data_IF_985404412854
#
_entry.id   IF_985404412854
#
_cell.length_a   1.000
_cell.length_b   1.000
_cell.length_c   1.000
_cell.angle_alpha   90.00
_cell.angle_beta   90.00
_cell.angle_gamma   90.00
#
_symmetry.space_group_name_H-M   'P 1'
#
loop_
_entity.id
_entity.type
_entity.pdbx_description
1 polymer ?
#
# COMPACT_ATOMS: atom_id res chain seq x y z
N UNK A 1 -17.67 15.23 4.67
CA UNK A 1 -16.44 15.11 3.32
C UNK A 1 -14.99 15.08 3.92
N UNK A 2 -14.41 13.71 4.20
CA UNK A 2 -13.13 13.11 5.07
C UNK A 2 -11.97 13.30 3.55
N UNK A 3 -12.21 12.86 2.62
CA UNK A 3 -11.39 12.96 1.57
C UNK A 3 -11.25 14.18 0.76
N UNK A 4 -11.83 15.32 1.20
CA UNK A 4 -11.69 16.53 -0.04
C UNK A 4 -9.94 16.74 1.15
N UNK A 5 -9.56 17.00 2.43
CA UNK A 5 -8.40 17.52 2.89
C UNK A 5 -7.09 16.23 2.04
N UNK A 6 -7.92 15.05 2.08
CA UNK A 6 -6.47 14.06 1.58
C UNK A 6 -6.12 14.48 0.30
N UNK A 7 -7.35 15.06 -0.52
CA UNK A 7 -7.09 15.03 -2.40
C UNK A 7 -6.38 16.20 -2.29
N UNK A 8 -6.20 16.91 -1.73
CA UNK A 8 -5.85 18.19 -1.56
C UNK A 8 -4.46 18.76 -1.19
N UNK A 9 -3.91 17.61 -0.51
CA UNK A 9 -2.19 17.28 -0.17
C UNK A 9 -1.58 17.07 -1.27
N UNK A 10 -2.35 16.17 -2.37
CA UNK A 10 -1.51 16.05 -3.94
C UNK A 10 0.22 15.49 -3.63
N UNK A 11 0.99 16.29 -4.54
CA UNK A 11 2.46 15.62 -4.48
C UNK A 11 2.86 15.41 -3.61
N UNK A 12 2.80 16.04 -2.23
CA UNK A 12 3.59 15.99 -1.33
C UNK A 12 3.23 14.95 -0.28
N UNK A 13 2.26 14.53 -0.34
CA UNK A 13 1.54 13.06 0.48
C UNK A 13 2.21 12.10 -0.29
N UNK A 14 1.73 11.92 -1.49
CA UNK A 14 2.41 10.95 -2.28
C UNK A 14 3.73 10.26 -2.25
N UNK A 15 4.41 11.85 -1.95
CA UNK A 15 6.21 11.28 -1.87
C UNK A 15 6.77 10.84 -0.53
N UNK A 16 5.79 11.35 0.31
CA UNK A 16 6.14 11.40 1.92
C UNK A 16 5.34 9.47 2.11
N UNK A 17 4.28 9.38 1.53
CA UNK A 17 3.99 7.90 1.32
C UNK A 17 4.90 6.53 0.84
N UNK A 18 5.52 7.52 -0.37
CA UNK A 18 6.32 6.26 -0.85
C UNK A 18 7.86 6.57 -0.37
N UNK A 19 8.26 7.30 0.49
CA UNK A 19 9.36 7.36 1.31
C UNK A 19 9.44 6.24 2.74
N UNK A 20 7.89 6.34 2.92
CA UNK A 20 7.67 5.71 3.97
C UNK A 20 7.31 3.99 3.63
N UNK A 21 6.70 3.90 3.10
CA UNK A 21 7.00 2.73 2.32
C UNK A 21 8.18 1.77 1.59
N UNK A 22 9.06 2.72 1.16
CA UNK A 22 10.43 2.41 0.58
C UNK A 22 11.35 3.27 1.04
N UNK A 23 11.95 3.47 2.15
CA UNK A 23 12.78 4.07 2.82
C UNK A 23 13.96 4.28 2.12
N UNK A 24 14.61 3.14 1.45
CA UNK A 24 15.92 3.16 0.41
C UNK A 24 15.23 3.55 -0.92
N UNK A 25 14.12 4.10 -0.74
CA UNK A 25 13.67 3.94 -2.81
C UNK A 25 12.89 2.97 -3.16
N UNK A 26 12.11 3.08 -3.97
CA UNK A 26 11.41 2.11 -4.72
C UNK A 26 12.52 0.95 -5.69
N UNK A 27 13.15 1.30 -6.21
CA UNK A 27 14.17 1.58 -7.17
C UNK A 27 15.28 0.61 -6.48
N UNK A 28 15.37 0.64 -5.00
CA UNK A 28 16.09 -0.70 -4.64
C UNK A 28 15.88 -1.97 -4.36
N UNK A 29 14.50 -1.82 -4.28
CA UNK A 29 13.34 -3.61 -4.38
C UNK A 29 14.03 -4.30 -5.69
N UNK A 30 14.13 -5.51 -5.29
CA UNK A 30 13.62 -6.57 -6.08
C UNK A 30 13.08 -6.24 -7.00
N UNK A 31 13.20 -6.60 -8.53
CA UNK A 31 12.21 -6.50 -9.33
C UNK A 31 10.94 -7.12 -9.51
N UNK A 32 10.99 -8.26 -8.73
CA UNK A 32 9.44 -9.31 -8.80
C UNK A 32 8.53 -8.19 -7.59
N UNK A 33 9.75 -7.81 -6.38
CA UNK A 33 8.86 -7.22 -5.51
C UNK A 33 8.42 -5.63 -6.05
N UNK A 34 9.17 -4.86 -6.82
CA UNK A 34 8.56 -4.23 -7.76
C UNK A 34 7.13 -4.01 -8.26
N UNK A 35 7.22 -5.40 -9.09
CA UNK A 35 5.90 -5.87 -10.03
C UNK A 35 4.33 -5.58 -8.94
N UNK A 36 5.13 -6.64 -7.83
CA UNK A 36 3.86 -7.08 -6.75
C UNK A 36 3.30 -5.13 -6.28
N UNK A 37 4.37 -4.49 -6.08
CA UNK A 37 3.52 -2.93 -5.50
C UNK A 37 3.40 -2.44 -6.44
N UNK A 38 3.24 -2.39 -7.45
CA UNK A 38 2.59 -2.10 -8.82
C UNK A 38 1.28 -2.56 -9.03
N UNK A 39 1.56 -3.88 -8.67
CA UNK A 39 0.08 -4.57 -8.44
C UNK A 39 -0.84 -4.34 -7.47
N UNK A 40 -0.18 -3.97 -6.50
CA UNK A 40 -1.06 -3.50 -5.33
C UNK A 40 -1.70 -2.52 -5.69
N UNK A 41 -1.28 -0.98 -6.38
CA UNK A 41 -2.07 0.26 -7.16
C UNK A 41 -2.64 -0.11 -7.91
N UNK A 42 -2.97 -1.32 -8.84
CA UNK A 42 -3.38 -1.69 -9.69
C UNK A 42 -5.27 -2.34 -9.02
N UNK A 43 -4.87 -3.28 -7.95
CA UNK A 43 -5.66 -4.35 -7.59
C UNK A 43 -6.37 -2.67 -6.55
N UNK A 44 -5.79 -1.81 -5.64
CA UNK A 44 -6.48 -0.78 -4.95
C UNK A 44 -7.55 0.19 -6.13
N UNK A 45 -7.25 0.56 -7.12
CA UNK A 45 -8.03 1.21 -8.35
C UNK A 45 -9.11 0.57 -7.99
N UNK A 46 -9.32 -1.21 -8.47
CA UNK A 46 -10.49 -1.89 -8.88
C UNK A 46 -11.05 -2.25 -8.01
N UNK A 47 -10.75 -2.18 -6.59
CA UNK A 47 -11.43 -2.15 -5.19
C UNK A 47 -12.39 -1.47 -4.89
N UNK A 48 -11.45 0.00 -4.91
CA UNK A 48 -12.26 1.16 -4.52
C UNK A 48 -13.13 1.57 -5.66
N UNK A 49 -13.08 1.02 -6.73
CA UNK A 49 -13.95 1.56 -7.65
C UNK A 49 -13.78 2.99 -8.04
N UNK A 50 -13.13 3.79 -7.34
CA UNK A 50 -13.07 5.31 -7.50
C UNK A 50 -11.29 5.52 -7.77
N UNK A 51 -11.18 6.82 -8.71
CA UNK A 51 -9.87 7.31 -8.79
C UNK A 51 -9.39 7.97 -7.81
N UNK A 52 -9.15 7.75 -6.88
CA UNK A 52 -8.72 8.61 -5.75
C UNK A 52 -7.12 9.05 -6.92
N UNK A 53 -7.09 10.65 -6.84
CA UNK A 53 -5.81 11.41 -7.61
C UNK A 53 -4.62 10.72 -6.88
N UNK A 54 -4.42 10.56 -5.39
CA UNK A 54 -3.17 10.11 -5.13
C UNK A 54 -3.05 9.00 -5.32
N UNK A 55 -3.58 7.86 -5.37
CA UNK A 55 -3.83 6.67 -5.95
C UNK A 55 -2.98 6.53 -7.37
N UNK A 56 -3.76 7.04 -8.27
CA UNK A 56 -2.90 7.40 -9.42
C UNK A 56 -1.51 8.10 -9.62
N UNK A 57 -1.42 9.60 -9.18
CA UNK A 57 -0.22 9.83 -8.87
C UNK A 57 1.02 8.65 -8.16
N UNK A 58 0.67 8.24 -7.28
CA UNK A 58 1.72 6.87 -6.88
C UNK A 58 1.97 5.43 -7.47
N UNK A 59 0.52 5.37 -8.77
CA UNK A 59 1.02 4.84 -9.70
C UNK A 59 1.67 5.36 -10.73
N UNK A 60 1.57 6.57 -11.10
CA UNK A 60 2.83 7.34 -11.51
C UNK A 60 3.82 7.33 -11.60
N UNK A 61 4.18 8.03 -10.28
CA UNK A 61 5.71 7.67 -9.60
C UNK A 61 6.29 6.29 -9.85
N UNK A 62 5.63 5.38 -9.30
CA UNK A 62 6.15 3.73 -9.06
C UNK A 62 6.55 3.18 -11.20
N UNK A 63 5.79 4.13 -12.20
CA UNK A 63 5.71 3.77 -12.95
C UNK A 63 6.78 3.90 -13.71
N UNK A 64 6.79 5.61 -13.69
CA UNK A 64 8.30 6.02 -14.29
C UNK A 64 9.56 5.83 -13.41
N UNK A 65 9.72 5.51 -12.24
CA UNK A 65 10.82 4.96 -11.85
C UNK A 65 11.14 3.34 -12.26
N UNK A 66 10.20 2.87 -12.71
CA UNK A 66 10.58 1.65 -12.63
C UNK A 66 11.24 0.98 -13.90
N UNK A 67 11.27 2.04 -14.87
CA UNK A 67 12.31 2.34 -16.18
C UNK A 67 11.62 1.10 -17.53
N UNK A 68 11.43 0.07 -16.95
CA UNK A 68 11.17 -1.53 -17.73
C UNK A 68 10.04 -2.24 -17.41
N UNK A 69 8.66 -1.61 -16.77
CA UNK A 69 7.60 -2.48 -16.50
C UNK A 69 6.76 -1.78 -17.36
N UNK A 70 6.33 -2.24 -18.85
CA UNK A 70 4.48 -1.97 -19.26
C UNK A 70 3.40 -2.69 -18.76
N UNK A 71 2.39 -2.19 -18.45
CA UNK A 71 1.07 -2.71 -17.77
C UNK A 71 1.05 -4.36 -18.18
N UNK A 72 1.56 -4.75 -19.40
CA UNK A 72 1.42 -6.37 -19.79
C UNK A 72 2.40 -7.11 -19.20
N UNK A 73 3.59 -6.51 -19.03
CA UNK A 73 4.55 -7.24 -17.38
C UNK A 73 4.15 -7.81 -16.49
N UNK A 74 2.62 -7.07 -15.85
CA UNK A 74 2.72 -6.95 -14.71
C UNK A 74 1.69 -8.55 -14.47
N UNK A 75 1.14 -8.50 -16.07
CA UNK A 75 0.53 -9.78 -16.29
C UNK A 75 -0.55 -10.26 -15.10
N UNK A 76 -0.98 -11.41 -14.89
CA UNK A 76 -1.93 -12.16 -13.68
C UNK A 76 -1.65 -12.11 -12.44
N UNK A 77 -0.38 -11.48 -12.30
CA UNK A 77 0.47 -11.36 -10.77
C UNK A 77 -0.81 -10.46 -9.93
N UNK A 78 -1.21 -11.58 -8.98
CA UNK A 78 -2.23 -10.83 -8.25
C UNK A 78 -1.38 -10.62 -6.78
N UNK A 79 -1.45 -9.43 -5.79
CA UNK A 79 -1.12 -9.69 -4.74
C UNK A 79 -1.25 -10.70 -3.71
N UNK A 80 -2.27 -11.33 -3.80
CA UNK A 80 -2.61 -12.83 -2.90
C UNK A 80 -1.56 -13.77 -3.78
N UNK A 81 -1.61 -14.22 -4.62
CA UNK A 81 -0.32 -15.21 -4.97
C UNK A 81 1.28 -15.09 -4.65
N UNK A 82 1.10 -13.78 -4.85
CA UNK A 82 2.63 -12.74 -4.87
C UNK A 82 3.26 -13.02 -3.17
N UNK A 83 2.39 -12.16 -2.24
CA UNK A 83 1.94 -12.37 -0.59
C UNK A 83 2.36 -13.78 -0.16
N UNK A 84 1.79 -14.90 -1.10
CA UNK A 84 1.78 -16.02 -0.80
C UNK A 84 2.83 -16.96 -0.52
N UNK A 85 3.92 -16.60 -1.88
CA UNK A 85 4.73 -16.99 -2.07
C UNK A 85 6.33 -16.41 -2.17
N UNK A 86 6.04 -14.99 -0.77
CA UNK A 86 6.87 -13.97 -1.08
C UNK A 86 7.83 -14.37 0.53
N UNK A 87 8.96 -13.93 0.77
CA UNK A 87 9.81 -14.05 2.09
C UNK A 87 8.66 -13.21 2.56
N UNK A 88 9.44 -13.15 4.39
CA UNK A 88 8.58 -12.78 5.05
C UNK A 88 9.37 -11.64 5.28
N UNK A 89 10.39 -10.71 4.92
CA UNK A 89 9.87 -9.54 4.60
C UNK A 89 9.69 -8.81 3.46
N UNK A 90 9.71 -9.60 2.83
CA UNK A 90 8.83 -9.13 1.22
C UNK A 90 7.05 -8.58 1.04
N UNK A 91 6.52 -9.64 2.14
CA UNK A 91 5.43 -9.93 3.31
C UNK A 91 4.86 -8.59 3.44
N UNK A 92 5.93 -8.22 4.34
CA UNK A 92 5.98 -7.31 5.41
C UNK A 92 5.66 -5.74 4.09
N UNK A 93 6.54 -5.73 3.37
CA UNK A 93 6.93 -4.51 2.46
C UNK A 93 5.27 -4.55 1.91
N UNK A 94 4.85 -5.81 1.14
CA UNK A 94 3.52 -5.60 0.36
C UNK A 94 2.69 -5.47 1.11
N UNK A 95 2.30 -5.84 2.52
CA UNK A 95 1.34 -5.68 3.24
C UNK A 95 1.25 -3.98 3.26
N UNK A 96 2.68 -3.76 4.12
CA UNK A 96 2.67 -2.03 4.40
C UNK A 96 2.31 -1.17 3.24
N UNK A 97 2.92 -1.40 2.49
CA UNK A 97 2.58 -0.65 0.88
C UNK A 97 0.82 -0.59 0.90
N UNK A 98 0.38 -1.73 0.49
CA UNK A 98 -0.92 -2.14 0.51
C UNK A 98 -2.10 -1.44 1.23
N UNK A 99 -1.48 -1.47 2.98
CA UNK A 99 -2.12 -0.47 4.06
C UNK A 99 -2.36 0.95 3.41
N UNK A 100 -0.92 1.43 3.30
CA UNK A 100 -1.00 2.93 3.09
C UNK A 100 -2.00 3.62 1.92
N UNK A 101 -1.56 2.31 0.46
CA UNK A 101 -2.55 3.54 -0.32
C UNK A 101 -3.72 3.18 -0.27
N UNK A 102 -4.35 1.96 0.20
CA UNK A 102 -5.60 1.59 1.24
C UNK A 102 -6.82 2.88 1.59
N UNK A 103 -5.75 3.60 2.39
CA UNK A 103 -6.56 4.58 3.28
C UNK A 103 -6.48 6.33 2.32
N UNK A 104 -6.29 6.34 1.62
CA UNK A 104 -6.57 7.51 0.60
C UNK A 104 -7.60 7.99 0.43
N UNK A 105 -8.68 7.12 0.75
CA UNK A 105 -9.86 8.22 1.31
C UNK A 105 -10.12 8.57 2.56
N UNK A 106 -9.18 8.34 3.43
CA UNK A 106 -9.02 9.07 4.58
C UNK A 106 -9.90 7.80 5.54
N UNK A 107 -10.21 6.77 5.22
CA UNK A 107 -10.60 5.56 6.19
C UNK A 107 -10.69 4.00 5.45
N UNK A 108 -10.83 3.15 6.50
CA UNK A 108 -10.61 2.33 5.97
C UNK A 108 -12.25 1.61 5.64
N UNK A 109 -13.06 1.20 4.50
CA UNK A 109 -14.14 0.93 4.16
C UNK A 109 -14.08 -0.74 4.48
N UNK A 110 -15.86 -1.32 4.34
CA UNK A 110 -15.89 -2.46 4.66
C UNK A 110 -15.51 -3.09 3.76
N UNK A 111 -15.16 -2.81 2.36
CA UNK A 111 -14.25 -4.32 1.10
C UNK A 111 -12.80 -4.09 1.62
N UNK A 112 -11.95 -2.44 1.94
CA UNK A 112 -10.95 -2.65 2.65
C UNK A 112 -10.40 -3.65 3.52
N UNK A 113 -11.25 -3.53 4.23
CA UNK A 113 -11.48 -4.46 5.52
C UNK A 113 -10.98 -5.76 5.39
N UNK A 114 -12.09 -6.51 4.33
CA UNK A 114 -12.00 -7.71 3.75
C UNK A 114 -10.93 -8.18 3.41
N UNK A 115 -10.34 -7.47 2.73
CA UNK A 115 -9.11 -7.48 1.55
C UNK A 115 -8.24 -7.79 2.04
N UNK A 116 -7.97 -6.58 3.27
CA UNK A 116 -6.87 -6.26 4.32
C UNK A 116 -6.68 -7.26 5.24
N UNK A 117 -7.89 -8.28 5.77
CA UNK A 117 -8.08 -9.12 6.50
C UNK A 117 -7.90 -10.84 5.70
N UNK A 118 -7.73 -10.78 4.66
CA UNK A 118 -7.77 -12.23 3.72
C UNK A 118 -6.27 -11.71 3.67
N UNK A 119 -5.30 -10.54 2.74
CA UNK A 119 -4.04 -10.65 2.85
C UNK A 119 -3.28 -10.82 4.06
N UNK A 120 -3.80 -10.11 4.98
CA UNK A 120 -3.44 -10.57 6.57
C UNK A 120 -3.09 -12.41 6.81
N UNK A 121 -4.01 -12.92 6.89
CA UNK A 121 -4.08 -14.57 6.57
C UNK A 121 -3.02 -15.25 6.41
N UNK A 122 -3.41 -15.03 4.77
CA UNK A 122 -2.26 -15.07 3.69
C UNK A 122 -0.73 -15.01 3.70
N UNK A 123 -0.27 -13.73 4.63
CA UNK A 123 0.88 -13.36 4.90
C UNK A 123 1.28 -13.89 6.25
N UNK A 124 0.67 -15.08 7.10
CA UNK A 124 0.12 -15.46 8.21
C UNK A 124 0.50 -13.81 9.77
N UNK A 125 -0.20 -13.39 8.77
CA UNK A 125 -0.25 -12.26 9.93
C UNK A 125 -1.59 -12.17 10.75
N UNK A 126 -1.68 -11.68 12.38
CA UNK A 126 -3.09 -10.93 12.45
C UNK A 126 -3.94 -10.00 12.17
N UNK A 127 -5.08 -10.76 11.88
CA UNK A 127 -6.13 -9.47 10.74
C UNK A 127 -6.28 -8.60 11.64
N UNK A 128 -6.99 -8.69 12.65
CA UNK A 128 -7.30 -7.59 13.46
C UNK A 128 -6.32 -6.19 14.13
N UNK A 129 -4.84 -6.84 14.24
CA UNK A 129 -4.14 -5.74 14.19
C UNK A 129 -3.90 -4.97 12.65
N UNK A 130 -3.84 -5.86 11.97
CA UNK A 130 -3.67 -5.04 10.39
C UNK A 130 -4.25 -4.16 10.24
N UNK A 131 -5.71 -4.35 10.03
CA UNK A 131 -6.78 -3.82 10.16
C UNK A 131 -6.96 -2.77 11.22
N UNK A 132 -6.55 -2.56 12.23
CA UNK A 132 -6.07 -1.39 13.31
C UNK A 132 -5.10 -0.49 12.89
N UNK A 133 -3.89 -1.23 12.48
CA UNK A 133 -2.84 -0.89 12.13
C UNK A 133 -3.23 0.49 10.81
N UNK A 134 -4.20 0.00 9.56
CA UNK A 134 -4.67 0.69 8.39
C UNK A 134 -5.71 2.01 9.03
N UNK A 135 -6.43 1.85 10.11
CA UNK A 135 -7.09 2.56 11.07
C UNK A 135 -6.58 4.10 11.22
N UNK A 136 -4.99 3.81 11.80
CA UNK A 136 -3.89 4.55 12.62
C UNK A 136 -3.32 5.37 11.24
N UNK A 137 -3.33 4.58 9.92
CA UNK A 137 -2.90 5.33 8.58
C UNK A 137 -3.35 6.48 8.53
N UNK A 138 -4.95 6.18 8.37
CA UNK A 138 -6.19 6.89 7.63
C UNK A 138 -6.18 7.88 8.59
N UNK A 139 -6.26 8.09 10.44
CA UNK A 139 -6.15 8.84 11.12
C UNK A 139 -5.12 9.74 11.09
N UNK A 140 -3.70 9.30 10.80
CA UNK A 140 -2.54 9.98 10.61
C UNK A 140 -2.42 10.92 9.42
N UNK A 141 -2.49 10.42 8.24
CA UNK A 141 -3.27 11.03 7.13
C UNK A 141 -4.18 12.57 6.92
N UNK A 142 -5.20 12.06 7.91
CA UNK A 142 -6.19 12.65 7.55
C UNK A 142 -5.54 14.07 8.86
N UNK A 143 -5.20 14.08 9.75
CA UNK A 143 -4.41 14.80 10.74
C UNK A 143 -3.03 15.45 9.87
N UNK A 144 -2.63 15.25 8.45
CA UNK A 144 -1.33 15.70 8.62
C UNK A 144 -0.34 15.39 9.30
N UNK A 145 -0.22 14.48 9.64
CA UNK A 145 0.83 14.08 10.86
C UNK A 145 1.68 12.51 10.28
N UNK A 146 2.78 12.89 10.71
CA UNK A 146 3.81 11.62 10.25
C UNK A 146 3.39 10.73 10.72
N UNK A 147 3.30 8.95 9.64
CA UNK A 147 2.91 7.89 10.09
C UNK A 147 4.14 7.58 11.03
N UNK A 148 3.71 7.42 12.27
CA UNK A 148 5.02 7.24 13.07
C UNK A 148 5.18 5.51 13.10
N UNK A 149 5.85 5.25 12.49
CA UNK A 149 6.00 3.45 12.33
C UNK A 149 7.16 3.26 13.45
N UNK A 150 7.05 3.89 14.70
CA UNK A 150 7.76 3.21 15.75
C UNK A 150 8.43 1.46 15.59
N UNK A 151 9.25 1.09 15.47
CA UNK A 151 9.66 -0.29 15.34
C UNK A 151 8.85 -0.85 16.78
N UNK A 152 7.66 -0.43 17.47
CA UNK A 152 7.03 -0.98 18.40
C UNK A 152 5.79 -1.77 17.45
N UNK A 153 6.17 -1.11 16.22
CA UNK A 153 4.79 -1.79 15.43
C UNK A 153 5.36 -2.18 14.17
N UNK A 154 6.38 -3.05 14.37
CA UNK A 154 6.87 -4.28 13.62
C UNK A 154 5.84 -5.60 13.42
N UNK A 155 5.72 -5.79 11.97
CA UNK A 155 4.23 -6.98 12.28
C UNK A 155 5.55 -7.98 12.44
N UNK A 156 5.06 -8.77 13.69
CA UNK A 156 5.34 -10.14 14.18
C UNK A 156 4.74 -10.89 13.21
N UNK A 157 5.92 -11.70 12.03
CA UNK A 157 5.19 -12.92 11.88
C UNK A 157 4.96 -14.06 13.05
N UNK A 158 3.77 -15.18 12.84
CA UNK A 158 3.44 -16.16 13.49
C UNK A 158 4.29 -17.29 13.16
#
# INVERSE_FOLDING_TARGET
MREAPVRALGPSLTEELLEWAFPNGFESLDRNLQRVCIACVRDQILIAKCRHPNLIRIGHLLFVSSKFFTFDDIGECTVFSAIENALPFQKKIILEFFLIISVLDGKVGTKDSRIINRLALVAGMDSKNTVKRARIYAQAIMMGKPLNLSAKHTFCFK
#
